data_IF_065460585316
#
_entry.id   IF_065460585316
#
_cell.length_a   1.000
_cell.length_b   1.000
_cell.length_c   1.000
_cell.angle_alpha   90.00
_cell.angle_beta   90.00
_cell.angle_gamma   90.00
#
_symmetry.space_group_name_H-M   'P 1'
#
loop_
_entity.id
_entity.type
_entity.pdbx_description
1 polymer ?
#
# COMPACT_ATOMS: atom_id res chain seq x y z
N UNK A 1 -19.22 -12.04 -0.74
CA UNK A 1 -18.36 -11.54 -1.86
C UNK A 1 -19.01 -12.05 -3.52
N UNK A 2 -18.58 -11.64 -4.27
CA UNK A 2 -19.49 -11.85 -5.24
C UNK A 2 -18.32 -11.62 -6.31
N UNK A 3 -18.23 -12.03 -7.81
CA UNK A 3 -17.31 -11.70 -8.70
C UNK A 3 -18.38 -10.90 -10.38
N UNK A 4 -19.10 -9.84 -9.98
CA UNK A 4 -19.63 -9.19 -10.71
C UNK A 4 -19.25 -7.59 -10.45
N UNK A 5 -18.56 -7.01 -11.38
CA UNK A 5 -18.15 -5.38 -11.18
C UNK A 5 -19.33 -4.67 -11.07
N UNK A 6 -20.49 -4.72 -12.15
CA UNK A 6 -21.68 -3.96 -12.01
C UNK A 6 -22.75 -4.32 -10.00
N UNK A 7 -22.44 -5.55 -8.90
CA UNK A 7 -22.54 -5.12 -8.10
C UNK A 7 -22.29 -3.95 -7.41
N UNK A 8 -20.86 -3.35 -7.74
CA UNK A 8 -20.68 -2.16 -6.58
C UNK A 8 -21.34 -0.75 -6.89
N UNK A 9 -22.64 -0.98 -7.92
CA UNK A 9 -22.81 0.49 -8.65
C UNK A 9 -24.55 -0.06 -8.28
N UNK A 10 -24.90 -0.98 -8.42
CA UNK A 10 -26.29 -1.56 -8.22
C UNK A 10 -26.90 -2.31 -7.32
N UNK A 11 -25.93 -2.14 -6.10
CA UNK A 11 -26.80 -2.64 -4.84
C UNK A 11 -26.83 -1.38 -3.77
N UNK A 12 -26.46 -0.09 -4.11
CA UNK A 12 -26.18 0.69 -3.21
C UNK A 12 -27.22 2.08 -2.94
N UNK A 13 -27.65 2.80 -1.87
CA UNK A 13 -28.41 3.79 -1.94
C UNK A 13 -28.14 4.83 -3.30
N UNK A 14 -28.63 5.60 -4.00
CA UNK A 14 -28.27 6.33 -4.96
C UNK A 14 -27.07 8.04 -4.78
N UNK A 15 -28.00 7.92 -2.94
CA UNK A 15 -27.54 9.49 -2.62
C UNK A 15 -25.55 8.50 -2.09
N UNK A 16 -25.61 7.51 -2.15
CA UNK A 16 -23.97 7.28 -1.60
C UNK A 16 -23.30 7.27 -2.97
N UNK A 17 -23.92 6.48 -4.30
CA UNK A 17 -23.13 6.62 -5.41
C UNK A 17 -22.66 8.27 -5.58
N UNK A 18 -24.21 8.78 -5.41
CA UNK A 18 -24.04 10.40 -5.77
C UNK A 18 -22.91 11.22 -5.06
N UNK A 19 -23.05 11.02 -3.98
CA UNK A 19 -21.72 11.61 -2.96
C UNK A 19 -20.50 11.13 -3.65
N UNK A 20 -20.08 10.21 -3.80
CA UNK A 20 -18.60 9.49 -4.17
C UNK A 20 -18.49 9.91 -5.81
N UNK A 21 -19.44 9.39 -6.64
CA UNK A 21 -19.63 10.49 -8.34
C UNK A 21 -18.99 11.79 -7.73
N UNK A 22 -19.27 12.69 -6.68
CA UNK A 22 -19.35 14.03 -7.19
C UNK A 22 -17.72 14.29 -6.23
N UNK A 23 -17.53 13.75 -5.23
CA UNK A 23 -16.26 13.73 -5.26
C UNK A 23 -15.21 13.49 -6.19
N UNK A 24 -15.02 12.62 -6.88
CA UNK A 24 -14.61 12.59 -8.09
C UNK A 24 -14.36 13.70 -9.02
N UNK A 25 -15.89 13.81 -9.64
CA UNK A 25 -16.00 14.92 -10.59
C UNK A 25 -15.05 16.40 -10.21
N UNK A 26 -15.91 16.46 -8.63
CA UNK A 26 -15.19 18.05 -8.18
C UNK A 26 -13.44 17.75 -8.39
N UNK A 27 -12.61 17.05 -8.10
CA UNK A 27 -11.55 16.60 -7.73
C UNK A 27 -10.95 16.20 -9.13
N UNK A 28 -11.54 15.87 -10.04
CA UNK A 28 -10.64 15.93 -11.38
C UNK A 28 -11.47 16.87 -11.90
N UNK A 29 -12.47 17.89 -11.80
CA UNK A 29 -12.93 19.00 -12.72
C UNK A 29 -11.36 20.31 -12.18
N UNK A 30 -10.94 19.72 -10.75
CA UNK A 30 -10.02 20.99 -10.37
C UNK A 30 -8.35 20.62 -10.38
N UNK A 31 -8.56 19.59 -11.31
CA UNK A 31 -6.72 19.10 -11.62
C UNK A 31 -6.21 18.53 -10.19
N UNK A 32 -6.94 17.95 -9.16
CA UNK A 32 -6.26 17.56 -8.17
C UNK A 32 -5.66 16.08 -8.64
N UNK A 33 -4.63 15.37 -8.28
CA UNK A 33 -4.18 14.28 -8.74
C UNK A 33 -5.00 13.38 -7.62
N UNK A 34 -5.21 12.34 -7.62
CA UNK A 34 -5.59 11.02 -6.87
C UNK A 34 -5.67 9.66 -7.72
N UNK A 35 -4.93 8.44 -7.01
CA UNK A 35 -5.51 7.50 -7.85
C UNK A 35 -6.32 6.95 -6.56
N UNK A 36 -7.47 5.92 -7.25
CA UNK A 36 -8.59 5.11 -6.62
C UNK A 36 -7.80 3.79 -5.51
N UNK A 37 -7.80 3.42 -5.21
CA UNK A 37 -7.86 2.40 -3.99
C UNK A 37 -8.40 1.92 -3.54
N UNK A 38 -7.88 1.05 -2.42
CA UNK A 38 -9.49 0.37 -1.44
C UNK A 38 -9.86 -0.53 -2.13
N UNK A 39 -11.45 -1.23 -2.16
CA UNK A 39 -12.27 -1.90 -2.30
C UNK A 39 -12.32 -1.75 -3.88
N UNK A 40 -12.29 -1.03 -4.76
CA UNK A 40 -12.10 -0.74 -5.87
C UNK A 40 -11.13 -0.74 -6.06
N UNK A 41 -10.20 -0.79 -6.35
CA UNK A 41 -9.36 -0.88 -7.63
C UNK A 41 -8.90 -2.33 -7.03
N UNK A 42 -9.27 -3.24 -5.88
CA UNK A 42 -8.93 -4.49 -5.35
C UNK A 42 -9.88 -5.12 -6.28
N UNK A 43 -11.12 -4.61 -6.69
CA UNK A 43 -12.31 -5.10 -7.53
C UNK A 43 -11.58 -5.08 -8.75
N UNK A 44 -11.29 -3.73 -9.20
CA UNK A 44 -11.15 -3.79 -10.92
C UNK A 44 -9.45 -4.56 -10.83
N UNK A 45 -8.83 -5.28 -10.20
CA UNK A 45 -7.94 -6.46 -10.38
C UNK A 45 -8.02 -7.69 -10.31
N UNK A 46 -8.96 -8.29 -9.77
CA UNK A 46 -9.37 -9.22 -9.05
C UNK A 46 -10.91 -10.43 -9.54
N UNK A 47 -11.49 -8.93 -9.56
CA UNK A 47 -13.27 -8.75 -9.86
C UNK A 47 -13.68 -9.51 -8.81
N UNK A 48 -13.13 -9.52 -7.69
CA UNK A 48 -13.55 -9.51 -6.41
C UNK A 48 -14.69 -8.49 -5.63
N UNK A 49 -15.60 -8.34 -5.78
CA UNK A 49 -16.03 -6.69 -4.97
C UNK A 49 -16.61 -7.41 -3.75
N UNK A 50 -16.09 -6.45 -2.67
CA UNK A 50 -16.80 -6.30 -1.25
C UNK A 50 -17.74 -5.40 -1.19
N UNK A 51 -18.67 -4.98 -0.21
CA UNK A 51 -19.31 -3.68 0.07
C UNK A 51 -18.34 -3.29 0.86
N UNK A 52 -18.14 -1.81 1.04
CA UNK A 52 -17.14 -0.97 1.27
C UNK A 52 -18.24 0.54 1.61
N UNK A 53 -18.19 1.19 3.28
CA UNK A 53 -18.48 2.31 3.34
C UNK A 53 -17.72 3.56 2.89
N UNK A 54 -16.54 3.39 2.13
CA UNK A 54 -15.37 4.24 1.81
C UNK A 54 -14.94 4.04 0.45
N UNK A 55 -14.88 5.49 0.27
CA UNK A 55 -13.66 5.61 -0.98
C UNK A 55 -12.82 6.49 -1.00
N UNK A 56 -11.62 5.42 -1.24
CA UNK A 56 -10.33 5.06 -0.49
C UNK A 56 -9.81 5.99 -2.04
N UNK A 57 -8.96 7.06 -1.53
CA UNK A 57 -8.12 8.27 -2.67
C UNK A 57 -6.89 8.32 -2.22
N UNK A 58 -6.18 8.28 -3.05
CA UNK A 58 -4.37 8.42 -2.76
C UNK A 58 -3.67 8.99 -3.52
N UNK A 59 -3.66 10.53 -3.32
CA UNK A 59 -3.30 11.48 -3.28
C UNK A 59 -1.80 11.35 -2.78
N UNK A 60 -0.80 12.19 -3.52
CA UNK A 60 0.68 12.38 -2.75
C UNK A 60 -0.18 13.38 -1.31
N UNK A 61 0.69 13.10 -0.46
CA UNK A 61 0.87 14.38 0.68
C UNK A 61 0.25 16.18 0.25
N UNK A 62 1.12 16.28 -0.48
CA UNK A 62 1.21 17.71 -1.16
C UNK A 62 -0.18 18.08 -1.92
N UNK A 63 -1.09 17.03 -2.39
CA UNK A 63 -2.47 16.99 -3.13
C UNK A 63 -3.23 16.69 -1.74
N UNK A 64 -2.84 16.14 -0.94
CA UNK A 64 -4.56 16.07 -0.06
C UNK A 64 -5.34 17.20 0.50
N UNK A 65 -4.17 18.19 0.98
CA UNK A 65 -4.60 19.55 1.35
C UNK A 65 -5.35 20.29 0.35
N UNK A 66 -5.01 20.14 -0.69
CA UNK A 66 -6.14 20.57 -2.06
C UNK A 66 -7.52 20.24 -2.20
N UNK A 67 -7.30 18.80 -2.45
CA UNK A 67 -8.75 17.76 -2.17
C UNK A 67 -9.48 18.02 -1.08
N UNK A 68 -9.07 18.36 0.35
CA UNK A 68 -10.00 18.85 1.23
C UNK A 68 -10.78 20.40 0.79
N UNK A 69 -9.80 21.58 0.49
CA UNK A 69 -9.97 22.72 -0.21
C UNK A 69 -11.00 22.79 -0.83
N UNK A 70 -10.78 21.85 -1.92
CA UNK A 70 -11.96 21.95 -3.08
C UNK A 70 -13.19 21.20 -2.60
N UNK A 71 -13.52 20.38 -1.65
CA UNK A 71 -14.42 19.44 -1.39
C UNK A 71 -14.98 20.11 -0.05
N UNK A 72 -14.14 21.33 0.74
CA UNK A 72 -15.05 22.51 1.50
C UNK A 72 -15.92 23.59 0.65
N UNK A 73 -15.34 23.86 -0.30
CA UNK A 73 -16.14 25.02 -1.16
C UNK A 73 -17.52 24.36 -1.51
N UNK A 74 -17.31 22.42 -1.98
CA UNK A 74 -18.64 22.28 -2.05
C UNK A 74 -19.69 22.04 -0.76
N UNK A 75 -19.02 22.15 0.35
CA UNK A 75 -19.72 21.89 1.48
C UNK A 75 -19.87 20.80 2.15
N UNK A 76 -18.99 20.24 1.55
CA UNK A 76 -18.28 18.79 2.44
C UNK A 76 -17.41 19.09 3.92
N UNK A 77 -17.62 18.50 4.71
CA UNK A 77 -17.14 18.51 6.16
C UNK A 77 -15.40 17.91 6.43
N UNK A 78 -14.58 18.46 5.95
CA UNK A 78 -13.30 18.14 5.95
C UNK A 78 -12.06 18.23 7.69
N UNK A 79 -11.59 16.69 7.83
CA UNK A 79 -10.45 16.61 8.49
C UNK A 79 -9.27 16.45 8.16
N UNK A 80 -8.42 16.48 8.83
CA UNK A 80 -7.07 16.43 9.01
C UNK A 80 -6.78 15.20 9.81
N UNK A 81 -7.13 14.30 9.63
CA UNK A 81 -7.21 12.80 11.03
C UNK A 81 -6.09 12.76 11.12
N UNK A 82 -5.02 12.08 10.39
CA UNK A 82 -3.93 11.94 11.02
C UNK A 82 -2.61 12.15 9.69
N UNK A 83 -1.69 13.36 9.86
CA UNK A 83 -0.80 14.37 9.09
C UNK A 83 0.00 12.67 8.72
N UNK A 84 0.39 11.69 9.10
CA UNK A 84 1.23 10.93 8.69
C UNK A 84 0.63 10.05 7.31
N UNK A 85 -0.63 10.45 7.22
CA UNK A 85 -1.63 9.22 6.10
C UNK A 85 -2.68 9.23 5.75
N UNK A 86 -3.49 10.14 6.58
CA UNK A 86 -4.82 10.17 6.53
C UNK A 86 -5.52 11.10 6.43
N UNK A 87 -6.56 12.10 5.55
CA UNK A 87 -7.58 12.87 6.00
C UNK A 87 -8.61 12.38 4.77
N UNK A 88 -9.65 12.70 5.67
CA UNK A 88 -11.02 12.73 5.24
C UNK A 88 -12.32 14.13 5.18
N UNK A 89 -13.31 13.38 4.37
CA UNK A 89 -14.17 13.96 4.08
C UNK A 89 -15.56 13.76 4.03
N UNK A 90 -16.24 14.20 4.34
CA UNK A 90 -17.63 13.91 4.97
C UNK A 90 -18.73 14.89 4.36
N UNK A 91 -19.49 14.07 3.64
CA UNK A 91 -21.03 14.29 3.14
C UNK A 91 -22.20 14.05 3.25
N UNK A 92 -22.88 14.30 4.82
CA UNK A 92 -23.81 13.53 5.32
C UNK A 92 -23.30 11.88 6.28
N UNK A 93 -23.86 11.34 6.47
CA UNK A 93 -22.58 9.92 6.56
C UNK A 93 -22.19 9.16 5.37
N UNK A 94 -21.88 9.81 4.78
CA UNK A 94 -21.19 9.05 3.66
C UNK A 94 -19.55 10.05 3.64
N UNK A 95 -18.33 8.90 3.18
CA UNK A 95 -17.27 9.36 3.24
C UNK A 95 -15.92 9.23 2.45
N UNK A 96 -15.36 9.98 2.26
CA UNK A 96 -13.91 10.22 1.44
C UNK A 96 -12.75 9.76 2.03
N UNK A 97 -11.68 9.01 1.97
CA UNK A 97 -10.37 8.34 2.88
C UNK A 97 -9.63 9.13 1.50
N UNK A 98 -8.57 10.36 2.11
CA UNK A 98 -7.21 10.79 1.09
C UNK A 98 -6.15 9.72 2.09
N UNK A 99 -5.63 8.90 1.55
CA UNK A 99 -4.73 8.40 2.15
C UNK A 99 -3.59 8.39 1.39
N UNK A 100 -2.11 8.88 2.03
CA UNK A 100 -0.90 9.52 1.30
C UNK A 100 0.08 8.69 1.60
N UNK A 101 -0.32 7.94 2.64
CA UNK A 101 0.38 6.65 3.04
C UNK A 101 0.03 5.44 4.05
N UNK A 102 0.77 4.53 4.20
CA UNK A 102 -0.01 3.14 5.20
C UNK A 102 0.21 3.73 6.47
N UNK A 103 -0.69 3.59 7.73
CA UNK A 103 -0.76 4.18 9.14
C UNK A 103 0.73 4.01 9.50
N UNK A 104 1.56 3.09 8.93
CA UNK A 104 2.75 2.41 10.03
C UNK A 104 3.87 3.57 8.98
N UNK A 105 3.35 4.50 8.04
CA UNK A 105 4.34 5.28 6.83
C UNK A 105 5.44 4.34 6.35
N UNK A 106 5.20 3.38 5.33
CA UNK A 106 5.97 2.65 5.11
C UNK A 106 5.53 3.13 3.35
N UNK A 107 4.27 2.39 3.20
CA UNK A 107 3.91 2.50 1.53
C UNK A 107 3.25 4.19 1.44
N UNK A 108 4.50 5.30 1.64
CA UNK A 108 3.96 6.42 0.84
C UNK A 108 3.77 6.82 -0.46
N UNK A 109 2.51 7.40 -1.04
CA UNK A 109 1.87 7.33 -1.98
C UNK A 109 3.40 8.97 -2.88
N UNK A 110 3.84 8.22 -3.84
CA UNK A 110 4.65 8.69 -4.57
C UNK A 110 4.27 8.67 -5.86
N UNK A 111 5.32 9.02 -7.06
CA UNK A 111 5.19 9.18 -8.54
C UNK A 111 4.65 8.02 -8.84
N UNK A 112 5.64 7.08 -8.67
CA UNK A 112 5.39 5.51 -9.06
C UNK A 112 3.86 4.81 -8.88
N UNK A 113 3.34 5.18 -8.04
CA UNK A 113 1.75 4.77 -7.68
C UNK A 113 1.10 5.70 -9.33
N UNK A 114 1.45 6.92 -9.36
CA UNK A 114 0.33 7.40 -10.93
C UNK A 114 1.39 6.78 -12.49
N UNK A 115 2.55 6.48 -12.30
CA UNK A 115 3.05 6.26 -13.64
C UNK A 115 3.16 5.16 -14.01
N UNK A 116 2.49 3.83 -13.03
CA UNK A 116 1.96 2.69 -13.21
C UNK A 116 0.22 2.44 -12.80
N UNK A 117 -0.43 3.33 -12.76
CA UNK A 117 -1.70 3.36 -12.62
C UNK A 117 -2.25 2.81 -13.81
N UNK A 118 -3.49 2.28 -14.14
CA UNK A 118 -4.55 2.00 -14.96
C UNK A 118 -5.42 2.48 -14.97
N UNK A 119 -6.32 2.90 -16.28
CA UNK A 119 -7.59 4.42 -16.14
C UNK A 119 -8.29 2.84 -15.99
N UNK A 120 -9.72 3.05 -15.58
CA UNK A 120 -10.91 2.37 -15.23
C UNK A 120 -12.31 3.49 -15.02
N UNK A 121 -13.08 3.11 -15.80
CA UNK A 121 -14.64 3.70 -14.99
C UNK A 121 -14.79 3.09 -13.78
N UNK A 122 -14.96 4.12 -13.23
CA UNK A 122 -15.63 4.39 -11.46
C UNK A 122 -17.19 5.32 -11.26
N UNK A 123 -17.90 5.28 -11.01
CA UNK A 123 -18.63 5.75 -11.11
C UNK A 123 -18.96 6.70 -11.87
N UNK A 124 -19.02 6.14 -13.39
CA UNK A 124 -19.09 7.43 -14.28
C UNK A 124 -18.12 7.58 -14.57
N UNK A 125 -16.79 8.33 -14.00
CA UNK A 125 -15.78 8.81 -14.41
C UNK A 125 -14.74 8.02 -14.40
N UNK A 126 -13.58 8.67 -15.41
CA UNK A 126 -12.49 8.19 -16.02
C UNK A 126 -11.04 8.17 -14.79
N UNK A 127 -11.03 7.41 -13.96
CA UNK A 127 -10.18 7.61 -12.75
C UNK A 127 -8.84 6.15 -13.32
N UNK A 128 -7.64 6.82 -12.69
CA UNK A 128 -6.77 5.94 -12.05
C UNK A 128 -6.57 5.39 -10.96
N UNK A 129 -6.53 3.91 -11.25
CA UNK A 129 -6.09 2.59 -10.01
C UNK A 129 -4.86 2.39 -9.82
N UNK A 130 -4.85 2.24 -8.32
CA UNK A 130 -3.74 1.95 -7.67
C UNK A 130 -3.16 0.97 -8.33
N UNK A 131 -1.87 0.25 -9.11
CA UNK A 131 -1.14 -0.43 -9.37
C UNK A 131 -1.36 -1.71 -8.01
N UNK A 132 -1.38 -2.82 -8.89
CA UNK A 132 -1.24 -4.30 -7.61
C UNK A 132 -0.03 -4.05 -7.36
N UNK A 133 0.91 -3.83 -7.46
CA UNK A 133 2.09 -4.00 -6.91
C UNK A 133 1.98 -3.03 -5.47
N UNK A 134 1.61 -1.72 -5.84
CA UNK A 134 1.55 -1.11 -4.20
C UNK A 134 -0.15 -1.22 -3.54
N UNK A 135 -0.89 -1.61 -4.17
CA UNK A 135 -1.71 -2.41 -3.01
C UNK A 135 -1.03 -3.76 -2.62
N UNK A 136 -0.32 -4.30 -3.26
CA UNK A 136 0.30 -5.67 -2.07
C UNK A 136 1.55 -5.10 -1.17
N UNK A 137 2.05 -3.93 -1.66
CA UNK A 137 3.17 -3.42 -1.06
C UNK A 137 2.24 -3.19 0.33
N UNK A 138 0.83 -1.90 0.47
CA UNK A 138 0.71 -1.54 1.65
C UNK A 138 -0.43 -2.81 2.13
N UNK A 139 -0.91 -3.63 1.93
CA UNK A 139 -1.84 -4.44 2.28
C UNK A 139 -0.66 -5.65 2.93
N UNK A 140 0.11 -5.77 2.53
CA UNK A 140 1.55 -7.26 3.21
C UNK A 140 1.43 -6.16 4.89
N UNK A 141 1.51 -5.02 5.22
CA UNK A 141 1.70 -4.83 6.58
C UNK A 141 0.18 -4.50 7.21
N UNK A 142 -1.08 -5.14 6.84
CA UNK A 142 -2.27 -5.23 7.39
C UNK A 142 -2.18 -6.39 7.98
N UNK A 143 -1.75 -6.62 9.27
CA UNK A 143 -1.45 -7.73 9.76
C UNK A 143 -1.74 -7.91 11.52
N UNK A 144 -2.77 -7.06 11.50
CA UNK A 144 -3.37 -6.56 13.31
C UNK A 144 -4.22 -7.60 13.84
N UNK A 145 -4.65 -7.76 14.50
CA UNK A 145 -5.63 -8.87 15.60
C UNK A 145 -7.22 -8.80 14.82
N UNK A 146 -7.12 -7.42 14.78
CA UNK A 146 -8.44 -7.57 14.42
C UNK A 146 -8.95 -7.40 12.47
N UNK A 147 -7.63 -7.42 12.08
CA UNK A 147 -7.77 -6.67 10.63
C UNK A 147 -6.77 -7.53 10.04
N UNK A 148 -6.69 -8.71 9.11
CA UNK A 148 -5.63 -9.07 8.13
C UNK A 148 -6.38 -9.24 6.82
N UNK A 149 -5.49 -8.79 6.00
CA UNK A 149 -5.45 -8.50 4.60
C UNK A 149 -5.07 -9.61 3.53
N UNK A 150 -4.14 -10.16 4.85
CA UNK A 150 -3.38 -11.15 3.51
C UNK A 150 -4.32 -12.67 2.49
N UNK A 151 -5.56 -12.68 2.62
CA UNK A 151 -6.31 -13.18 1.92
C UNK A 151 -6.33 -12.07 0.49
N UNK A 152 -6.22 -11.23 0.34
CA UNK A 152 -6.38 -9.70 -0.73
C UNK A 152 -4.98 -10.11 -1.20
N UNK A 153 -3.93 -10.15 -0.34
CA UNK A 153 -2.63 -10.12 -1.54
C UNK A 153 -2.78 -11.93 -1.90
N UNK A 154 -3.32 -12.59 -1.23
CA UNK A 154 -3.21 -13.88 -2.07
C UNK A 154 -3.59 -14.43 -3.69
N UNK A 155 -5.33 -13.48 -3.40
CA UNK A 155 -5.92 -13.04 -5.07
C UNK A 155 -5.29 -12.26 -5.27
N UNK A 156 -4.61 -11.13 -5.76
CA UNK A 156 -4.13 -9.94 -6.01
C UNK A 156 -2.77 -10.98 -6.58
N UNK A 157 -2.19 -11.67 -5.72
CA UNK A 157 -0.62 -12.86 -6.26
C UNK A 157 -1.41 -13.44 -7.62
N UNK A 158 -2.83 -14.48 -7.32
CA UNK A 158 -2.95 -14.84 -8.21
C UNK A 158 -3.27 -14.49 -9.45
N UNK A 159 -4.31 -13.14 -9.21
CA UNK A 159 -5.06 -12.72 -10.53
C UNK A 159 -3.24 -11.86 -11.24
N UNK A 160 -2.66 -11.09 -10.73
CA UNK A 160 -1.93 -9.78 -10.98
C UNK A 160 -0.71 -10.59 -11.30
N UNK A 161 0.29 -11.94 -10.52
CA UNK A 161 0.97 -12.11 -10.21
C UNK A 161 2.27 -12.07 -11.60
N UNK A 162 1.67 -13.13 -12.88
CA UNK A 162 2.39 -13.06 -13.84
C UNK A 162 2.66 -12.07 -14.94
N UNK A 163 1.60 -11.00 -14.46
CA UNK A 163 1.35 -9.58 -15.39
C UNK A 163 2.55 -8.46 -14.60
N UNK A 164 2.47 -8.74 -13.43
CA UNK A 164 3.07 -7.42 -12.30
C UNK A 164 4.83 -7.10 -12.44
N UNK A 165 5.19 -5.98 -12.16
CA UNK A 165 6.25 -5.65 -11.97
C UNK A 165 7.19 -6.40 -10.70
N UNK A 166 7.16 -7.64 -10.80
CA UNK A 166 8.30 -8.26 -9.86
C UNK A 166 9.26 -7.12 -9.36
N UNK A 167 9.83 -6.62 -10.33
CA UNK A 167 11.62 -6.02 -9.46
C UNK A 167 10.98 -4.34 -9.17
N UNK A 168 9.61 -4.22 -9.57
CA UNK A 168 9.44 -2.69 -8.95
C UNK A 168 9.04 -3.44 -7.01
N UNK A 169 8.23 -4.06 -7.25
CA UNK A 169 7.70 -5.30 -5.87
C UNK A 169 8.93 -5.65 -5.22
N UNK A 170 9.60 -5.94 -5.38
CA UNK A 170 10.86 -6.54 -4.80
C UNK A 170 11.32 -5.04 -3.84
N UNK A 171 12.11 -3.56 -5.00
CA UNK A 171 12.88 -2.99 -4.27
C UNK A 171 11.82 -2.03 -3.63
N UNK A 172 9.83 -1.90 -3.67
CA UNK A 172 9.20 -1.67 -2.52
C UNK A 172 9.38 -2.36 -1.40
N UNK A 173 9.57 -3.55 -1.14
CA UNK A 173 9.75 -4.27 -0.07
C UNK A 173 10.82 -3.58 0.85
N UNK A 174 12.26 -3.70 -0.11
CA UNK A 174 13.83 -3.25 0.11
C UNK A 174 14.21 -3.98 1.15
N UNK A 175 13.89 -3.54 2.67
CA UNK A 175 14.82 -4.04 3.75
C UNK A 175 13.26 -4.79 4.61
N UNK A 176 12.00 -4.76 4.11
CA UNK A 176 10.93 -5.53 4.54
C UNK A 176 10.86 -6.54 4.01
N UNK A 177 11.68 -7.50 3.15
CA UNK A 177 11.37 -8.69 2.26
C UNK A 177 10.86 -9.33 3.02
N UNK A 178 11.04 -9.76 4.32
CA UNK A 178 10.41 -10.47 5.63
C UNK A 178 9.34 -10.83 5.40
N UNK A 179 8.15 -9.81 5.32
CA UNK A 179 7.12 -9.55 5.23
C UNK A 179 6.30 -9.90 4.07
N UNK A 180 6.93 -9.60 2.47
CA UNK A 180 6.86 -10.16 1.63
C UNK A 180 6.67 -11.81 1.38
N UNK A 181 8.14 -12.25 1.97
CA UNK A 181 8.29 -13.75 2.41
C UNK A 181 7.25 -14.72 2.87
N UNK A 182 6.77 -14.08 3.93
CA UNK A 182 5.90 -14.25 4.96
C UNK A 182 4.50 -14.83 4.01
N UNK A 183 3.85 -13.43 2.87
CA UNK A 183 2.74 -13.70 2.27
C UNK A 183 2.89 -14.39 0.77
N UNK A 184 4.36 -14.38 0.40
CA UNK A 184 4.22 -15.39 -1.01
C UNK A 184 4.24 -16.84 0.09
N UNK A 185 4.80 -17.21 1.07
CA UNK A 185 4.78 -18.73 1.56
C UNK A 185 2.88 -18.93 2.15
N UNK A 186 2.59 -18.01 2.05
CA UNK A 186 1.04 -18.16 2.85
C UNK A 186 0.35 -18.24 1.27
N UNK A 187 0.79 -17.74 -0.05
CA UNK A 187 0.17 -17.68 -1.24
C UNK A 187 0.56 -19.03 -1.96
N UNK A 188 1.61 -19.47 -1.67
CA UNK A 188 2.25 -20.95 -1.94
C UNK A 188 1.77 -22.16 -1.63
N UNK A 189 0.84 -21.80 -0.06
CA UNK A 189 0.09 -22.90 0.46
C UNK A 189 -1.24 -22.77 0.46
N UNK A 190 -2.07 -21.72 0.19
CA UNK A 190 -3.41 -21.29 -0.54
C UNK A 190 -3.20 -21.78 -1.67
N UNK A 191 -2.95 -21.50 -2.74
CA UNK A 191 -2.58 -21.93 -4.25
C UNK A 191 -1.62 -22.94 -4.57
N UNK A 192 -1.38 -24.27 -4.29
CA UNK A 192 -0.02 -24.74 -4.52
C UNK A 192 0.04 -25.23 -5.87
N UNK A 193 -0.89 -25.19 -6.77
CA UNK A 193 -1.23 -25.25 -8.28
C UNK A 193 -0.99 -24.06 -9.17
N UNK A 194 -0.53 -23.38 -8.35
CA UNK A 194 -0.54 -21.55 -9.15
C UNK A 194 0.55 -20.74 -8.41
N UNK A 195 1.95 -21.59 -8.51
CA UNK A 195 3.32 -21.40 -7.51
C UNK A 195 3.67 -20.29 -8.46
N UNK A 196 3.73 -20.57 -9.77
CA UNK A 196 4.74 -20.04 -11.14
C UNK A 196 3.52 -18.62 -11.49
N UNK A 197 2.30 -18.01 -10.37
CA UNK A 197 2.59 -16.47 -10.68
C UNK A 197 3.64 -15.82 -10.03
N UNK A 198 4.36 -16.54 -9.10
CA UNK A 198 5.45 -16.30 -8.48
C UNK A 198 6.87 -16.26 -9.18
N UNK A 199 7.31 -15.28 -10.06
CA UNK A 199 8.80 -16.15 -10.83
C UNK A 199 9.52 -16.75 -9.49
N UNK A 200 10.16 -18.10 -10.05
CA UNK A 200 11.08 -18.58 -9.00
C UNK A 200 12.19 -17.56 -8.15
N UNK A 201 12.91 -17.01 -9.11
CA UNK A 201 14.23 -15.94 -9.05
C UNK A 201 13.36 -15.43 -7.58
N UNK A 202 12.39 -14.58 -7.26
CA UNK A 202 11.68 -13.73 -6.21
C UNK A 202 12.26 -14.99 -5.40
N UNK A 203 11.27 -16.37 -5.54
CA UNK A 203 11.78 -17.18 -4.59
C UNK A 203 13.08 -17.44 -4.00
N UNK A 204 13.78 -17.64 -4.79
CA UNK A 204 15.38 -17.93 -4.70
C UNK A 204 15.88 -16.85 -3.80
N UNK A 205 15.70 -15.24 -4.31
CA UNK A 205 16.22 -14.23 -3.79
C UNK A 205 15.82 -13.95 -1.94
N UNK A 206 14.74 -14.19 -2.17
CA UNK A 206 14.06 -13.96 -0.46
C UNK A 206 14.39 -15.25 0.45
N UNK A 207 14.58 -16.43 -0.08
CA UNK A 207 15.41 -17.72 0.46
C UNK A 207 16.74 -17.64 0.79
N UNK A 208 16.97 -16.97 -0.41
CA UNK A 208 18.83 -16.48 -0.27
C UNK A 208 18.83 -15.60 0.97
N UNK A 209 17.91 -14.63 0.92
CA UNK A 209 18.33 -13.79 2.40
C UNK A 209 18.03 -14.29 3.46
N UNK A 210 17.24 -15.09 3.80
CA UNK A 210 16.82 -15.66 4.47
C UNK A 210 17.81 -16.52 5.25
N UNK A 211 18.78 -17.64 4.28
CA UNK A 211 19.46 -18.00 4.64
C UNK A 211 21.04 -17.34 5.34
N UNK A 212 21.14 -16.16 4.30
CA UNK A 212 21.92 -15.00 5.02
C UNK A 212 22.23 -14.78 6.33
N UNK A 213 20.56 -14.00 7.00
CA UNK A 213 20.31 -13.81 8.21
C UNK A 213 20.36 -14.87 9.19
N UNK A 214 20.57 -16.25 8.58
CA UNK A 214 20.98 -17.49 9.68
C UNK A 214 22.25 -17.24 9.84
N UNK A 215 23.20 -17.41 9.05
CA UNK A 215 24.47 -17.67 9.06
C UNK A 215 24.82 -15.77 9.71
N UNK A 216 24.86 -14.54 9.57
CA UNK A 216 24.60 -13.56 10.09
C UNK A 216 24.55 -13.83 11.85
N UNK A 217 23.15 -14.50 11.73
CA UNK A 217 23.16 -14.77 12.96
C UNK A 217 22.17 -13.55 14.13
N UNK A 218 21.67 -13.01 15.03
CA UNK A 218 20.95 -12.39 15.96
C UNK A 218 21.55 -10.86 15.98
N UNK A 219 20.77 -9.86 15.59
CA UNK A 219 21.41 -8.48 15.65
C UNK A 219 21.68 -8.48 17.46
N UNK A 220 22.59 -7.01 17.45
CA UNK A 220 23.06 -7.04 18.52
C UNK A 220 22.23 -5.88 19.52
N UNK A 221 21.64 -4.62 18.67
CA UNK A 221 20.08 -4.49 19.41
C UNK A 221 19.17 -5.25 19.76
N UNK A 222 18.86 -5.04 20.82
CA UNK A 222 17.19 -5.86 21.13
C UNK A 222 16.50 -4.55 20.59
N UNK A 223 16.04 -5.15 19.69
CA UNK A 223 14.58 -4.64 19.04
C UNK A 223 13.56 -5.25 18.43
N UNK A 224 11.97 -4.60 18.54
CA UNK A 224 11.11 -4.89 18.15
C UNK A 224 10.35 -4.84 16.71
N UNK A 225 10.98 -4.73 15.52
CA UNK A 225 10.10 -4.92 14.44
C UNK A 225 8.63 -4.68 14.44
N UNK A 226 8.28 -5.76 14.84
CA UNK A 226 6.94 -6.41 15.11
C UNK A 226 5.73 -4.97 15.42
N UNK A 227 6.01 -4.22 16.19
CA UNK A 227 5.21 -3.02 16.21
C UNK A 227 5.29 -1.85 14.57
N UNK A 228 5.68 -2.66 13.76
CA UNK A 228 5.74 -1.66 12.53
C UNK A 228 4.60 -2.37 11.36
N UNK A 229 4.19 -3.53 12.18
CA UNK A 229 2.65 -4.15 11.85
C UNK A 229 1.81 -4.52 12.84
N UNK A 230 1.99 -4.21 13.90
CA UNK A 230 0.89 -4.35 15.12
C UNK A 230 1.24 -3.19 15.97
N UNK A 231 0.36 -1.98 16.00
CA UNK A 231 1.28 -1.42 17.01
C UNK A 231 0.53 -1.90 18.67
N UNK A 232 -0.66 -2.31 18.64
CA UNK A 232 -1.08 -3.39 19.64
C UNK A 232 -0.84 -4.30 20.42
N UNK A 233 -0.42 -5.21 19.10
CA UNK A 233 0.34 -6.79 19.52
C UNK A 233 1.42 -6.89 20.12
N UNK A 234 2.26 -5.95 19.65
CA UNK A 234 3.75 -6.24 20.10
C UNK A 234 4.31 -4.84 21.32
N UNK A 235 3.36 -4.20 21.94
CA UNK A 235 3.25 -3.47 23.11
C UNK A 235 3.95 -3.57 24.27
N UNK A 236 3.71 -4.94 24.54
CA UNK A 236 4.63 -5.60 25.89
C UNK A 236 5.74 -5.85 25.06
N UNK A 237 6.20 -6.05 24.06
CA UNK A 237 7.47 -5.93 23.72
C UNK A 237 8.67 -5.14 24.25
N UNK A 238 7.58 -3.62 23.91
CA UNK A 238 8.37 -2.88 23.83
C UNK A 238 8.36 -2.15 25.34
N UNK A 239 7.30 -2.14 26.48
CA UNK A 239 6.80 -1.32 26.94
C UNK A 239 7.20 -2.06 28.76
N UNK A 240 7.56 -3.72 28.32
CA UNK A 240 8.12 -4.51 29.42
C UNK A 240 9.01 -5.46 29.14
N UNK A 241 9.24 -5.98 28.10
CA UNK A 241 10.28 -6.43 27.60
C UNK A 241 11.69 -6.25 27.38
N UNK A 242 11.41 -4.88 27.60
CA UNK A 242 12.87 -3.94 27.25
C UNK A 242 13.24 -3.61 25.54
N UNK A 243 12.62 -4.26 25.02
CA UNK A 243 13.12 -4.01 22.97
C UNK A 243 12.83 -2.73 22.97
N UNK A 244 13.70 -1.86 22.13
CA UNK A 244 13.76 -0.87 21.58
C UNK A 244 12.55 -0.46 20.47
N UNK A 245 11.53 0.49 20.53
CA UNK A 245 10.69 0.43 19.50
C UNK A 245 11.34 0.49 18.16
N UNK A 246 11.06 -0.10 17.19
CA UNK A 246 11.28 -0.74 16.13
C UNK A 246 10.35 0.12 15.03
N UNK A 247 9.46 0.96 14.95
CA UNK A 247 8.60 1.79 14.69
C UNK A 247 9.44 2.93 14.27
N UNK A 248 9.96 3.52 15.59
CA UNK A 248 10.44 4.65 15.76
C UNK A 248 11.84 4.48 14.84
N UNK A 249 12.83 3.53 15.33
CA UNK A 249 13.79 3.35 14.62
C UNK A 249 13.78 3.18 13.23
N UNK A 250 12.63 2.60 12.80
CA UNK A 250 12.33 2.70 10.88
C UNK A 250 11.77 3.81 10.37
N UNK A 251 10.66 4.76 11.18
CA UNK A 251 11.08 6.30 10.92
C UNK A 251 12.41 6.77 10.77
N UNK A 252 12.92 6.86 11.45
CA UNK A 252 14.35 7.89 11.59
C UNK A 252 15.13 7.51 10.50
N UNK A 253 15.43 5.95 10.29
CA UNK A 253 15.91 5.51 8.58
C UNK A 253 15.45 5.77 7.51
N UNK A 254 14.28 5.89 7.61
CA UNK A 254 13.72 6.25 6.45
C UNK A 254 13.97 7.92 5.73
N UNK A 255 13.79 8.35 7.30
CA UNK A 255 14.38 10.03 6.75
C UNK A 255 15.62 10.44 6.73
N UNK A 256 16.65 9.45 7.27
CA UNK A 256 18.00 9.74 7.14
C UNK A 256 18.40 8.75 5.34
N UNK A 257 17.63 8.10 5.17
CA UNK A 257 18.09 7.58 3.87
C UNK A 257 17.39 8.84 2.70
N UNK A 258 16.51 9.20 3.09
CA UNK A 258 15.83 10.44 2.26
C UNK A 258 16.83 11.43 2.52
N UNK A 259 17.71 11.55 3.12
CA UNK A 259 18.90 12.77 3.10
C UNK A 259 19.61 11.99 2.12
N UNK A 260 20.43 10.95 2.47
CA UNK A 260 21.41 10.69 1.34
C UNK A 260 21.42 10.31 0.05
N UNK A 261 20.44 11.08 -0.85
CA UNK A 261 20.19 10.36 -2.14
C UNK A 261 20.86 10.29 -2.74
N UNK A 262 22.05 11.57 -2.56
CA UNK A 262 23.11 11.45 -3.51
C UNK A 262 24.23 10.49 -3.12
N UNK A 263 23.76 9.40 -3.89
CA UNK A 263 25.28 8.04 -4.30
C UNK A 263 26.63 8.78 -5.00
N UNK A 264 27.57 8.85 -4.46
CA UNK A 264 28.68 8.54 -5.42
C UNK A 264 28.63 8.32 -6.84
N UNK A 265 28.76 8.55 -7.57
CA UNK A 265 28.94 7.33 -8.91
C UNK A 265 30.19 6.50 -8.91
N UNK A 266 30.43 4.94 -9.32
CA UNK A 266 31.34 4.18 -8.67
C UNK A 266 32.12 4.69 -9.65
N UNK A 267 33.03 4.72 -9.08
CA UNK A 267 34.49 5.07 -10.19
C UNK A 267 34.89 3.98 -11.08
N UNK A 268 35.17 3.55 -12.01
CA UNK A 268 35.30 3.17 -13.60
C UNK A 268 36.39 2.55 -12.97
N UNK A 269 36.82 1.00 -13.00
CA UNK A 269 38.39 1.15 -12.42
C UNK A 269 38.78 0.47 -13.69
N UNK A 270 38.79 1.14 -14.74
CA UNK A 270 39.30 0.91 -16.06
C UNK A 270 41.15 1.06 -16.05
N UNK A 271 41.72 -0.08 -15.25
CA UNK A 271 43.09 0.48 -15.21
C UNK A 271 43.80 -0.03 -16.11
N UNK A 272 44.21 0.40 -17.05
CA UNK A 272 45.41 -0.07 -17.71
C UNK A 272 46.99 -0.96 -17.18
N UNK A 273 46.80 -1.83 -17.76
CA UNK A 273 48.16 -2.87 -17.48
C UNK A 273 48.62 -3.16 -18.71
N UNK A 274 49.67 -3.32 -19.12
CA UNK A 274 50.72 -3.98 -20.42
C UNK A 274 50.68 -5.35 -19.93
#
# INVERSE_FOLDING_TARGET
>A
MGLDAALAEQSRAPDEINARARAIGLLSEAGVPFVVGGAYAYAAHTGIYRDTKDLDLFPRKRDAGKALEILELDGWRTERTDDVWLYKAFCGEYFVDFIFSSGNGVAVVDDEWFEHAKKTMIFGHECLVAPAEEIIWSKCFVNERERYDGADVNHLLLKMGRQMNWERLMRRFDRYWEVLLSHVMMFRYAYPCERDCVPDWVMVELMSRTLDTVREGNWEEKICRGNIISRVNYHVDISHWGYRNGRAWDENQRHQGGKSGARPELEDTAGSGR
#
